data_IF_102816404192
#
_entry.id   IF_102816404192
#
_cell.length_a   1.000
_cell.length_b   1.000
_cell.length_c   1.000
_cell.angle_alpha   90.00
_cell.angle_beta   90.00
_cell.angle_gamma   90.00
#
_symmetry.space_group_name_H-M   'P 1'
#
loop_
_entity.id
_entity.type
_entity.pdbx_description
1 polymer ?
#
# COMPACT_ATOMS: atom_id res chain seq x y z
N UNK A 1 -13.33 -4.35 -26.76
CA UNK A 1 -13.83 -5.38 -25.98
C UNK A 1 -14.98 -5.24 -25.14
N UNK A 2 -16.03 -5.97 -25.48
CA UNK A 2 -16.61 -6.00 -24.62
C UNK A 2 -16.73 -6.36 -23.11
N UNK A 3 -16.96 -5.74 -22.18
CA UNK A 3 -16.34 -6.06 -20.70
C UNK A 3 -16.52 -7.43 -20.35
N UNK A 4 -17.71 -7.97 -20.59
CA UNK A 4 -17.93 -9.73 -20.37
C UNK A 4 -17.16 -10.33 -20.69
N UNK A 5 -17.13 -10.32 -22.35
CA UNK A 5 -16.07 -10.76 -23.39
C UNK A 5 -14.87 -11.09 -22.33
N UNK A 6 -13.99 -9.90 -21.83
CA UNK A 6 -12.83 -9.69 -21.50
C UNK A 6 -13.10 -10.52 -20.15
N UNK A 7 -13.85 -10.23 -19.29
CA UNK A 7 -13.38 -11.18 -17.74
C UNK A 7 -13.63 -12.69 -18.01
N UNK A 8 -14.39 -13.37 -19.56
CA UNK A 8 -14.33 -14.58 -19.66
C UNK A 8 -12.65 -15.08 -20.39
N UNK A 9 -12.51 -14.32 -21.07
CA UNK A 9 -10.86 -14.27 -21.63
C UNK A 9 -9.87 -14.43 -20.37
N UNK A 10 -10.31 -13.73 -19.17
CA UNK A 10 -9.48 -13.71 -17.86
C UNK A 10 -9.73 -15.09 -17.67
N UNK A 11 -10.84 -15.49 -16.95
CA UNK A 11 -11.16 -16.54 -16.52
C UNK A 11 -10.32 -18.09 -17.72
N UNK A 12 -10.66 -17.95 -18.89
CA UNK A 12 -9.86 -18.96 -19.69
C UNK A 12 -8.48 -19.05 -19.47
N UNK A 13 -7.99 -18.02 -19.55
CA UNK A 13 -6.25 -17.54 -19.03
C UNK A 13 -5.45 -17.91 -17.40
N UNK A 14 -6.57 -17.76 -16.80
CA UNK A 14 -6.18 -18.21 -15.63
C UNK A 14 -6.94 -19.95 -15.52
N UNK A 15 -7.20 -20.88 -16.41
CA UNK A 15 -7.54 -22.06 -16.40
C UNK A 15 -9.10 -22.56 -15.89
N UNK A 16 -9.78 -21.20 -15.74
CA UNK A 16 -10.81 -21.74 -15.42
C UNK A 16 -12.20 -21.42 -16.57
N UNK A 17 -13.09 -22.09 -16.33
CA UNK A 17 -14.37 -22.35 -17.54
C UNK A 17 -14.99 -20.82 -17.88
N UNK A 18 -15.04 -20.05 -19.13
CA UNK A 18 -15.25 -19.02 -19.18
C UNK A 18 -16.79 -18.84 -19.14
N UNK A 19 -17.38 -20.16 -19.14
CA UNK A 19 -19.00 -20.11 -19.43
C UNK A 19 -19.54 -20.22 -17.83
N UNK A 20 -18.38 -20.49 -16.42
CA UNK A 20 -18.95 -20.19 -15.34
C UNK A 20 -19.08 -18.79 -14.73
N UNK A 21 -19.03 -17.90 -15.59
CA UNK A 21 -18.91 -16.06 -15.32
C UNK A 21 -21.00 -16.10 -15.05
N UNK A 22 -21.36 -16.11 -13.55
CA UNK A 22 -22.86 -15.71 -13.70
C UNK A 22 -22.86 -14.42 -13.64
N UNK A 23 -22.15 -13.54 -13.24
CA UNK A 23 -22.36 -11.98 -12.42
C UNK A 23 -21.19 -11.26 -12.47
N UNK A 24 -21.34 -10.04 -12.60
CA UNK A 24 -20.01 -9.19 -12.58
C UNK A 24 -20.33 -7.80 -11.68
N UNK A 25 -19.94 -7.36 -10.99
CA UNK A 25 -20.70 -6.25 -10.44
C UNK A 25 -19.07 -5.36 -10.15
N UNK A 26 -19.06 -4.08 -9.90
CA UNK A 26 -18.48 -2.92 -9.80
C UNK A 26 -17.83 -3.07 -8.62
N UNK A 27 -17.02 -3.27 -7.89
CA UNK A 27 -16.55 -2.75 -6.57
C UNK A 27 -16.43 -1.52 -6.70
N UNK A 28 -16.79 -0.64 -5.75
CA UNK A 28 -15.93 1.10 -5.52
C UNK A 28 -14.97 1.05 -4.64
N UNK A 29 -14.31 2.23 -4.22
CA UNK A 29 -13.22 2.26 -3.37
C UNK A 29 -12.23 2.32 -4.47
N UNK A 30 -11.64 1.50 -5.60
CA UNK A 30 -10.30 2.08 -6.17
C UNK A 30 -10.35 3.47 -6.56
N UNK A 31 -8.88 3.92 -6.16
CA UNK A 31 -9.02 5.22 -6.71
C UNK A 31 -8.40 5.02 -8.08
N UNK A 32 -7.35 4.10 -8.35
CA UNK A 32 -6.47 3.77 -10.03
C UNK A 32 -7.14 2.91 -10.56
N UNK A 33 -7.47 1.55 -10.38
CA UNK A 33 -7.64 0.78 -11.22
C UNK A 33 -9.24 0.13 -11.17
N UNK A 34 -9.84 0.01 -12.44
CA UNK A 34 -11.32 -1.00 -12.55
C UNK A 34 -11.10 -2.06 -11.57
N UNK A 35 -11.38 -1.77 -10.48
CA UNK A 35 -11.97 -3.43 -9.89
C UNK A 35 -13.54 -4.00 -10.17
N UNK A 36 -13.64 -5.31 -10.38
CA UNK A 36 -14.69 -6.05 -10.09
C UNK A 36 -14.98 -7.25 -9.50
N UNK A 37 -15.91 -7.42 -9.17
CA UNK A 37 -16.13 -8.93 -8.30
C UNK A 37 -16.52 -9.76 -9.94
N UNK A 38 -16.02 -11.00 -10.03
CA UNK A 38 -16.52 -11.76 -10.73
C UNK A 38 -17.24 -13.01 -9.91
N UNK A 39 -18.51 -13.26 -9.85
CA UNK A 39 -19.17 -14.23 -9.27
C UNK A 39 -18.98 -15.29 -10.10
N UNK A 40 -19.05 -17.09 -10.19
CA UNK A 40 -19.39 -18.04 -11.10
C UNK A 40 -20.42 -18.98 -10.48
N UNK A 41 -20.61 -19.71 -11.74
CA UNK A 41 -21.67 -20.64 -11.24
C UNK A 41 -21.70 -21.54 -9.94
N UNK A 42 -20.34 -22.35 -9.37
CA UNK A 42 -20.44 -22.93 -8.11
C UNK A 42 -20.15 -21.97 -6.94
N UNK A 43 -20.54 -21.10 -7.13
CA UNK A 43 -20.52 -19.73 -5.81
C UNK A 43 -19.11 -19.18 -5.70
N UNK A 44 -17.92 -19.67 -6.21
CA UNK A 44 -16.71 -19.21 -6.41
C UNK A 44 -17.01 -17.17 -6.50
N UNK A 45 -15.90 -16.75 -5.96
CA UNK A 45 -15.89 -15.12 -6.04
C UNK A 45 -14.43 -14.52 -6.27
N UNK A 46 -14.26 -13.73 -7.15
CA UNK A 46 -13.04 -13.58 -7.72
C UNK A 46 -12.83 -11.92 -7.62
N UNK A 47 -11.49 -11.27 -7.43
CA UNK A 47 -11.76 -10.31 -7.76
C UNK A 47 -10.99 -10.09 -9.22
N UNK A 48 -11.15 -9.37 -10.35
CA UNK A 48 -10.62 -8.51 -11.05
C UNK A 48 -10.10 -6.95 -11.18
N UNK A 49 -8.93 -6.69 -11.12
CA UNK A 49 -8.24 -5.65 -11.40
C UNK A 49 -7.73 -5.74 -12.62
N UNK A 50 -7.99 -4.32 -13.14
CA UNK A 50 -7.65 -3.91 -14.51
C UNK A 50 -6.97 -2.52 -14.40
N UNK A 51 -5.63 -2.64 -14.97
CA UNK A 51 -4.92 -1.31 -15.04
C UNK A 51 -5.63 0.19 -15.64
N UNK A 52 -5.35 1.36 -15.18
CA UNK A 52 -5.76 2.34 -16.01
C UNK A 52 -4.97 2.23 -17.40
N UNK A 53 -5.65 3.26 -18.42
CA UNK A 53 -4.38 3.24 -19.72
C UNK A 53 -3.05 3.65 -19.51
N UNK A 54 -2.18 3.58 -20.05
CA UNK A 54 -0.91 3.84 -19.99
C UNK A 54 -0.98 5.67 -20.16
N UNK A 55 -1.85 6.09 -21.23
CA UNK A 55 -2.20 7.37 -21.27
C UNK A 55 -2.34 8.22 -19.71
N UNK A 56 -2.79 7.50 -18.78
CA UNK A 56 -3.66 8.12 -17.76
C UNK A 56 -2.22 8.62 -16.66
N UNK A 57 -2.45 10.23 -16.64
CA UNK A 57 -1.64 10.39 -15.53
C UNK A 57 -1.75 10.15 -14.32
N UNK A 58 0.08 10.19 -14.15
CA UNK A 58 0.15 9.09 -12.58
C UNK A 58 1.46 9.50 -11.84
N UNK A 59 1.31 9.29 -10.57
CA UNK A 59 3.00 9.68 -10.10
C UNK A 59 3.67 8.37 -10.38
N UNK A 60 5.39 9.02 -10.52
CA UNK A 60 6.01 8.11 -11.18
C UNK A 60 6.54 6.71 -10.51
N UNK A 61 6.31 6.89 -9.03
CA UNK A 61 6.17 5.41 -8.60
C UNK A 61 4.24 4.21 -8.80
N UNK A 62 3.54 4.92 -9.59
CA UNK A 62 2.61 3.96 -10.20
C UNK A 62 2.76 3.90 -11.49
N UNK A 63 4.00 3.44 -11.84
CA UNK A 63 4.16 2.48 -12.57
C UNK A 63 4.18 1.12 -12.34
N UNK A 64 3.57 -0.11 -13.18
CA UNK A 64 3.41 -1.10 -12.76
C UNK A 64 2.77 -2.11 -11.57
N UNK A 65 2.13 -1.41 -10.99
CA UNK A 65 1.39 -1.64 -9.92
C UNK A 65 0.79 -2.96 -9.83
N UNK A 66 -0.51 -3.62 -10.41
CA UNK A 66 -0.09 -4.73 -10.72
C UNK A 66 0.53 -5.65 -10.62
N UNK A 67 1.21 -5.89 -10.55
CA UNK A 67 3.47 -6.42 -10.43
C UNK A 67 3.15 -6.33 -9.14
N UNK A 68 3.21 -5.06 -8.48
CA UNK A 68 4.02 -5.50 -7.06
C UNK A 68 2.44 -5.91 -6.28
N UNK A 69 1.32 -5.52 -6.82
CA UNK A 69 0.53 -6.32 -5.65
C UNK A 69 0.33 -7.89 -6.20
N UNK A 70 0.57 -8.42 -7.64
CA UNK A 70 0.63 -9.44 -7.48
C UNK A 70 2.14 -10.09 -6.78
N UNK A 71 3.07 -9.48 -6.24
CA UNK A 71 4.20 -9.85 -6.04
C UNK A 71 3.94 -10.24 -4.33
N UNK A 72 3.29 -9.13 -3.81
CA UNK A 72 2.67 -8.92 -2.29
C UNK A 72 1.86 -9.78 -2.10
N UNK A 73 0.91 -10.67 -2.62
CA UNK A 73 0.40 -11.48 -3.04
C UNK A 73 0.94 -12.67 -2.72
N UNK A 74 1.85 -13.03 -3.48
CA UNK A 74 2.70 -14.40 -3.23
C UNK A 74 3.23 -14.79 -2.03
N UNK A 75 3.90 -13.19 -2.38
CA UNK A 75 5.24 -13.04 -0.83
C UNK A 75 3.98 -13.47 0.68
N UNK A 76 2.93 -12.94 0.58
CA UNK A 76 1.85 -12.94 2.05
C UNK A 76 1.60 -14.18 2.20
N UNK A 77 1.32 -15.00 0.88
CA UNK A 77 0.81 -17.01 0.78
C UNK A 77 2.06 -17.79 1.87
N UNK A 78 3.23 -16.82 1.56
CA UNK A 78 4.63 -17.67 2.30
C UNK A 78 4.44 -17.71 3.33
N UNK A 79 3.73 -17.14 4.32
CA UNK A 79 3.79 -16.38 6.07
C UNK A 79 2.35 -17.07 6.44
N UNK A 80 1.40 -17.31 5.87
CA UNK A 80 -0.21 -17.85 6.29
C UNK A 80 -1.18 -16.58 6.41
N UNK A 81 -0.24 -15.28 6.40
CA UNK A 81 -1.35 -13.47 6.32
C UNK A 81 -2.50 -13.73 5.41
N UNK A 82 -3.62 -13.50 6.10
CA UNK A 82 -4.93 -13.19 5.21
C UNK A 82 -4.86 -12.24 4.44
N UNK A 83 -4.35 -12.52 3.03
CA UNK A 83 -4.60 -12.01 1.79
C UNK A 83 -4.74 -12.35 0.40
N UNK A 84 -5.12 -12.16 -0.52
CA UNK A 84 -5.54 -12.06 -2.07
C UNK A 84 -4.93 -13.02 -2.40
N UNK A 85 -5.04 -14.54 -2.99
CA UNK A 85 -3.96 -15.31 -3.83
C UNK A 85 -4.55 -14.96 -5.44
N UNK A 86 -3.69 -14.93 -5.74
CA UNK A 86 -3.27 -14.74 -7.37
C UNK A 86 -3.45 -16.01 -8.39
N UNK A 87 -5.29 -15.82 -8.84
CA UNK A 87 -5.43 -16.26 -9.51
C UNK A 87 -5.04 -16.86 -10.85
N UNK A 88 -4.87 -15.62 -11.56
CA UNK A 88 -4.67 -15.45 -13.09
C UNK A 88 -3.91 -14.26 -13.06
N UNK A 89 -2.47 -13.88 -14.17
CA UNK A 89 -2.16 -11.90 -14.18
C UNK A 89 -1.80 -12.71 -15.37
N UNK A 90 -1.81 -11.24 -16.25
CA UNK A 90 -1.27 -11.34 -17.31
C UNK A 90 -0.78 -9.52 -17.27
N UNK A 91 0.60 -9.18 -17.38
CA UNK A 91 1.20 -8.05 -17.02
C UNK A 91 1.54 -7.15 -18.02
N UNK A 92 1.58 -8.18 -19.63
CA UNK A 92 2.27 -7.21 -20.74
C UNK A 92 0.81 -6.88 -21.09
N UNK A 93 1.15 -5.90 -22.00
CA UNK A 93 -0.22 -5.16 -22.87
C UNK A 93 -0.85 -5.88 -24.56
N UNK A 94 0.43 -7.16 -24.36
CA UNK A 94 -0.03 -8.08 -25.75
C UNK A 94 -0.58 -9.23 -25.17
N UNK A 95 -1.68 -9.26 -23.86
CA UNK A 95 -2.30 -10.18 -23.54
C UNK A 95 -3.73 -10.28 -24.38
N UNK A 96 -4.38 -11.18 -24.49
CA UNK A 96 -5.65 -11.16 -25.45
C UNK A 96 -6.66 -10.43 -24.31
N UNK A 97 -6.68 -10.52 -23.35
CA UNK A 97 -7.76 -9.49 -22.63
C UNK A 97 -7.35 -8.27 -22.41
N UNK A 98 -5.86 -7.57 -22.90
CA UNK A 98 -5.48 -6.62 -22.16
C UNK A 98 -4.61 -7.34 -20.56
N UNK A 99 -3.80 -6.09 -19.93
CA UNK A 99 -3.63 -6.71 -18.83
C UNK A 99 -4.62 -6.30 -17.55
N UNK A 100 -4.01 -7.09 -17.00
CA UNK A 100 -5.35 -7.76 -15.34
C UNK A 100 -4.25 -8.54 -14.57
N UNK A 101 -5.15 -8.13 -13.46
CA UNK A 101 -4.80 -9.40 -12.03
C UNK A 101 -5.92 -10.00 -11.41
N UNK A 102 -5.96 -10.98 -11.64
CA UNK A 102 -7.26 -11.86 -10.94
C UNK A 102 -6.76 -12.44 -9.73
N UNK A 103 -7.66 -12.59 -8.46
CA UNK A 103 -7.41 -12.71 -7.38
C UNK A 103 -8.39 -13.27 -6.63
N UNK A 104 -7.85 -14.26 -5.66
CA UNK A 104 -9.35 -14.51 -4.83
C UNK A 104 -9.93 -13.75 -3.62
N UNK A 105 -11.45 -13.64 -3.74
CA UNK A 105 -12.21 -12.84 -2.83
C UNK A 105 -11.57 -13.15 -1.44
N UNK A 106 -11.54 -11.95 -0.38
CA UNK A 106 -11.20 -11.97 0.95
C UNK A 106 -12.67 -11.43 1.75
N UNK A 107 -13.11 -12.68 2.13
CA UNK A 107 -13.86 -12.50 3.00
C UNK A 107 -14.39 -10.99 4.22
N UNK A 108 -15.17 -10.57 4.73
CA UNK A 108 -15.42 -9.46 5.51
C UNK A 108 -15.45 -8.23 5.19
N UNK A 109 -16.09 -7.10 5.63
CA UNK A 109 -16.48 -5.68 5.40
C UNK A 109 -15.59 -4.66 5.59
N UNK A 110 -15.59 -3.30 5.61
CA UNK A 110 -14.87 -2.78 6.37
C UNK A 110 -14.71 -2.14 7.64
N UNK A 111 -13.74 -1.85 8.20
CA UNK A 111 -12.96 -1.37 9.28
C UNK A 111 -14.08 -0.54 10.56
N UNK A 112 -14.99 0.10 9.83
CA UNK A 112 -15.77 1.11 10.02
C UNK A 112 -16.79 0.56 11.13
N UNK A 113 -17.16 1.44 12.23
CA UNK A 113 -18.31 0.87 12.82
C UNK A 113 -18.03 0.25 13.97
N UNK A 114 -16.28 -0.34 14.13
CA UNK A 114 -15.78 -1.57 15.60
C UNK A 114 -16.54 -0.56 16.96
N UNK A 115 -16.81 -1.44 18.09
CA UNK A 115 -16.78 -1.21 19.38
C UNK A 115 -15.13 -1.09 19.47
N UNK A 116 -15.06 -0.13 20.42
CA UNK A 116 -13.51 0.24 21.04
C UNK A 116 -12.64 -1.17 21.62
N UNK A 117 -13.53 -1.97 22.28
CA UNK A 117 -13.46 -3.95 22.58
C UNK A 117 -12.94 -3.99 21.42
N UNK A 118 -13.66 -4.31 20.56
CA UNK A 118 -13.35 -5.28 19.04
C UNK A 118 -12.28 -4.46 18.24
N UNK A 119 -12.24 -3.37 18.33
CA UNK A 119 -11.13 -2.53 17.54
C UNK A 119 -9.53 -2.85 18.41
N UNK A 120 -9.71 -3.03 19.63
CA UNK A 120 -8.31 -3.28 20.37
C UNK A 120 -7.74 -5.16 20.01
N UNK A 121 -8.93 -5.91 20.00
CA UNK A 121 -8.68 -7.19 19.37
C UNK A 121 -8.08 -7.43 18.33
N UNK A 122 -8.74 -6.63 17.13
CA UNK A 122 -8.44 -6.32 15.56
C UNK A 122 -6.73 -5.51 15.38
N UNK A 123 -6.76 -4.93 16.56
CA UNK A 123 -5.51 -4.11 16.40
C UNK A 123 -4.47 -5.18 16.88
N UNK A 124 -4.12 -5.93 17.65
CA UNK A 124 -3.41 -6.49 17.86
C UNK A 124 -3.33 -7.78 17.66
N UNK A 125 -4.52 -8.28 16.59
CA UNK A 125 -4.39 -9.23 15.85
C UNK A 125 -3.45 -8.45 14.51
N UNK A 126 -3.99 -7.57 13.81
CA UNK A 126 -3.37 -6.84 13.10
C UNK A 126 -1.78 -6.82 13.20
N UNK A 127 -1.47 -6.42 14.03
CA UNK A 127 0.04 -6.20 14.82
C UNK A 127 0.88 -7.66 14.38
N UNK A 128 0.30 -8.71 14.93
CA UNK A 128 0.72 -9.88 14.57
C UNK A 128 1.21 -10.18 13.39
N UNK A 129 -0.11 -10.41 12.42
CA UNK A 129 -0.01 -10.41 10.88
C UNK A 129 0.93 -9.36 10.41
N UNK A 130 1.18 -8.29 10.44
CA UNK A 130 1.72 -7.30 9.78
C UNK A 130 3.53 -7.99 10.63
N UNK A 131 3.81 -8.27 11.72
CA UNK A 131 5.14 -8.95 12.09
C UNK A 131 5.39 -10.42 11.16
N UNK A 132 4.39 -10.66 10.82
CA UNK A 132 4.65 -12.38 9.94
C UNK A 132 5.09 -11.91 8.70
N UNK A 133 4.03 -10.44 7.87
CA UNK A 133 4.57 -10.27 6.41
C UNK A 133 6.36 -9.50 6.70
N UNK A 134 6.26 -8.97 7.07
CA UNK A 134 8.01 -8.38 7.83
C UNK A 134 9.10 -9.57 8.21
N UNK A 135 8.16 -10.66 8.12
CA UNK A 135 9.41 -11.78 8.12
C UNK A 135 9.93 -12.20 6.43
N UNK A 136 9.11 -12.08 5.39
CA UNK A 136 9.52 -12.12 4.48
C UNK A 136 10.71 -11.48 3.56
N UNK A 137 11.16 -11.75 3.11
CA UNK A 137 12.95 -11.21 2.57
C UNK A 137 12.69 -11.24 1.54
N UNK A 138 13.11 -10.11 0.62
CA UNK A 138 13.23 -10.02 -0.58
C UNK A 138 14.41 -9.96 -1.35
N UNK A 139 14.72 -9.77 -2.80
CA UNK A 139 16.03 -10.13 -3.40
C UNK A 139 17.29 -8.66 -3.17
N UNK A 140 16.54 -7.47 -3.16
CA UNK A 140 16.88 -6.13 -3.18
C UNK A 140 16.17 -5.50 -2.91
N UNK A 141 16.30 -3.83 -2.65
CA UNK A 141 15.48 -3.12 -1.82
C UNK A 141 14.63 -2.10 -2.74
N UNK A 142 13.68 -1.96 -2.80
CA UNK A 142 12.63 -0.79 -4.04
C UNK A 142 11.43 -1.43 -4.24
N UNK A 143 10.65 -0.95 -5.12
CA UNK A 143 9.68 -1.46 -5.84
C UNK A 143 10.08 -2.65 -6.65
N UNK A 144 8.98 -3.54 -6.47
CA UNK A 144 9.49 -4.37 -7.49
C UNK A 144 9.00 -4.38 -9.32
N UNK A 145 8.22 -3.67 -9.01
CA UNK A 145 8.06 -2.45 -10.24
C UNK A 145 9.17 -1.79 -11.51
N UNK A 146 10.10 -2.27 -10.31
CA UNK A 146 11.17 -1.16 -11.32
C UNK A 146 11.03 0.53 -11.55
N UNK A 147 9.71 1.16 -10.84
CA UNK A 147 9.69 2.11 -11.27
C UNK A 147 10.57 3.21 -11.25
N UNK A 148 11.77 2.95 -10.14
CA UNK A 148 12.85 3.79 -10.24
C UNK A 148 14.05 3.57 -10.67
N UNK A 149 14.03 1.97 -11.10
CA UNK A 149 15.20 1.41 -11.94
C UNK A 149 15.56 -0.17 -10.92
N UNK A 150 16.49 -0.93 -10.97
CA UNK A 150 16.84 -2.08 -10.47
C UNK A 150 16.81 -2.02 -9.37
N UNK A 151 16.08 -2.92 -8.30
CA UNK A 151 16.51 -3.09 -6.96
C UNK A 151 17.82 -3.07 -6.27
N UNK A 152 18.13 -2.30 -5.09
CA UNK A 152 18.88 -2.03 -4.89
C UNK A 152 19.73 -2.84 -3.97
N UNK A 153 21.05 -2.60 -3.71
CA UNK A 153 21.69 -3.16 -2.75
C UNK A 153 21.62 -2.77 -1.14
N UNK A 154 21.11 -1.45 -1.13
CA UNK A 154 21.10 -0.58 -0.07
C UNK A 154 19.41 -0.16 -0.07
N UNK A 155 19.25 0.25 1.44
CA UNK A 155 18.00 0.71 1.57
C UNK A 155 18.18 2.74 1.37
N UNK A 156 19.31 2.64 1.71
CA UNK A 156 19.13 4.41 1.63
C UNK A 156 18.87 4.86 0.16
N UNK A 157 20.05 4.45 -0.69
CA UNK A 157 19.82 4.71 -2.20
C UNK A 157 18.32 4.53 -2.54
N UNK A 158 17.89 3.24 -2.38
CA UNK A 158 16.34 3.07 -2.92
C UNK A 158 15.64 4.13 -2.14
N UNK A 159 15.12 4.24 -0.86
CA UNK A 159 14.33 5.18 -0.54
C UNK A 159 14.46 6.94 -0.84
N UNK A 160 16.00 7.49 -1.20
CA UNK A 160 16.56 8.21 -1.69
C UNK A 160 15.46 8.55 -3.35
N UNK A 161 15.85 7.53 -4.17
CA UNK A 161 15.53 7.30 -5.03
C UNK A 161 13.74 7.46 -4.70
N UNK A 162 13.14 6.85 -4.28
CA UNK A 162 11.63 7.00 -4.41
C UNK A 162 10.99 8.21 -3.35
N UNK A 163 11.78 8.74 -2.22
CA UNK A 163 11.28 10.12 -2.17
C UNK A 163 11.52 10.96 -2.99
N UNK A 164 13.11 11.06 -3.90
CA UNK A 164 12.90 12.09 -4.87
C UNK A 164 12.28 12.18 -6.14
N UNK A 165 11.48 11.09 -6.22
CA UNK A 165 10.58 10.61 -7.48
C UNK A 165 9.42 11.76 -7.00
N UNK A 166 8.50 11.37 -5.88
CA UNK A 166 7.75 11.79 -5.23
C UNK A 166 8.02 13.70 -5.23
N UNK A 167 8.67 14.06 -5.04
CA UNK A 167 9.35 15.64 -5.03
C UNK A 167 9.53 15.95 -6.73
N UNK A 168 9.68 15.05 -7.47
CA UNK A 168 9.78 15.69 -8.91
C UNK A 168 8.52 15.62 -9.54
N UNK A 169 7.88 14.69 -8.71
CA UNK A 169 6.35 14.62 -9.02
C UNK A 169 5.68 15.85 -8.69
N UNK A 170 6.18 16.53 -7.56
CA UNK A 170 5.49 17.79 -6.76
C UNK A 170 5.68 19.16 -7.78
N UNK A 171 7.38 18.85 -7.87
CA UNK A 171 7.89 19.99 -9.03
C UNK A 171 6.96 19.48 -10.50
N UNK A 172 6.86 18.57 -11.33
CA UNK A 172 6.30 18.71 -12.59
C UNK A 172 4.66 18.90 -12.58
N UNK A 173 3.74 18.45 -11.15
CA UNK A 173 2.73 19.11 -11.20
C UNK A 173 2.02 20.10 -10.51
N UNK A 174 3.04 20.87 -10.20
CA UNK A 174 3.15 21.89 -9.19
C UNK A 174 2.20 22.07 -8.42
N UNK A 175 2.43 21.04 -7.69
CA UNK A 175 1.43 20.47 -6.20
C UNK A 175 1.97 21.78 -5.44
N UNK A 176 0.88 21.86 -4.77
CA UNK A 176 1.06 22.64 -3.50
C UNK A 176 1.48 21.88 -2.71
N UNK A 177 2.37 22.65 -1.64
CA UNK A 177 2.55 21.91 -0.34
C UNK A 177 2.37 23.36 0.75
N UNK A 178 2.54 22.48 1.63
CA UNK A 178 2.68 23.70 3.09
C UNK A 178 3.66 24.21 3.33
N UNK A 179 5.17 23.68 2.63
CA UNK A 179 6.42 24.48 2.94
C UNK A 179 7.03 24.28 1.30
N UNK A 180 7.86 25.06 1.13
CA UNK A 180 8.55 24.78 -0.43
C UNK A 180 9.06 23.63 -0.38
N UNK A 181 8.93 22.89 -1.93
CA UNK A 181 9.41 21.38 -1.94
C UNK A 181 11.02 21.42 -2.02
N UNK A 182 11.93 22.30 -1.76
CA UNK A 182 12.98 22.29 -2.06
C UNK A 182 13.36 22.20 -0.22
N UNK A 183 12.73 22.68 0.21
CA UNK A 183 12.67 22.90 2.09
C UNK A 183 12.40 21.29 2.31
N UNK A 184 11.39 20.45 1.95
CA UNK A 184 10.89 19.26 2.06
C UNK A 184 12.28 18.42 2.01
N UNK A 185 12.54 18.57 0.53
CA UNK A 185 13.80 17.75 0.11
C UNK A 185 15.13 18.19 1.24
N UNK A 186 15.63 19.00 1.81
CA UNK A 186 16.86 19.37 2.24
C UNK A 186 16.80 19.32 3.88
N UNK A 187 15.17 19.18 4.52
CA UNK A 187 15.48 18.81 5.37
C UNK A 187 15.00 17.08 5.54
N UNK A 188 14.51 16.56 4.81
CA UNK A 188 14.61 15.14 4.56
C UNK A 188 15.75 14.27 4.38
N UNK A 189 16.69 15.19 3.68
CA UNK A 189 18.34 14.23 3.35
C UNK A 189 18.95 14.68 4.54
N UNK A 190 18.87 15.36 5.74
CA UNK A 190 19.52 16.00 6.91
C UNK A 190 19.27 14.32 7.34
N UNK A 191 18.45 13.23 7.55
CA UNK A 191 18.11 12.50 8.10
C UNK A 191 18.48 11.13 7.71
N UNK A 192 19.15 11.02 6.25
CA UNK A 192 19.29 9.88 4.95
C UNK A 192 20.01 8.94 5.63
N UNK A 193 21.13 9.43 6.51
CA UNK A 193 21.73 9.16 7.77
C UNK A 193 21.28 7.99 8.44
N UNK A 194 19.99 7.87 8.81
CA UNK A 194 19.24 6.77 9.41
C UNK A 194 19.08 5.65 9.20
N UNK A 195 18.75 5.84 7.63
CA UNK A 195 18.51 4.03 6.83
C UNK A 195 19.34 3.13 6.67
N UNK A 196 20.93 3.87 6.85
CA UNK A 196 21.85 2.42 6.87
C UNK A 196 21.62 1.82 8.08
N UNK A 197 20.77 1.98 8.65
CA UNK A 197 20.76 0.40 9.68
C UNK A 197 19.98 -0.51 9.01
N UNK A 198 18.98 -0.29 8.14
CA UNK A 198 18.17 -1.18 7.42
C UNK A 198 18.83 -2.12 6.81
N UNK A 199 19.30 -3.37 6.68
CA UNK A 199 20.26 -3.96 5.94
C UNK A 199 19.27 -5.49 5.50
N UNK A 200 18.17 -5.04 5.82
CA UNK A 200 17.39 -6.49 5.11
C UNK A 200 16.33 -6.33 4.59
N UNK A 201 16.17 -6.21 3.22
CA UNK A 201 14.79 -6.09 2.50
C UNK A 201 14.14 -6.99 3.04
N UNK A 202 12.54 -5.92 3.67
CA UNK A 202 11.30 -7.16 4.07
C UNK A 202 10.18 -6.38 3.37
N UNK A 203 9.26 -7.48 3.03
CA UNK A 203 8.08 -6.99 2.47
C UNK A 203 7.25 -5.87 3.22
N UNK A 204 7.09 -4.50 2.68
CA UNK A 204 6.26 -3.64 3.02
C UNK A 204 4.93 -3.77 2.21
N UNK A 205 4.20 -3.54 2.93
CA UNK A 205 2.98 -3.01 1.66
C UNK A 205 3.01 -1.88 1.65
N UNK A 206 3.13 -1.14 2.17
CA UNK A 206 2.83 0.55 2.43
C UNK A 206 1.70 1.49 2.01
N UNK A 207 0.30 0.69 2.60
CA UNK A 207 -1.11 1.24 2.29
C UNK A 207 -1.91 0.51 3.32
N UNK A 208 -1.52 -0.09 4.45
CA UNK A 208 -2.51 -0.61 5.07
C UNK A 208 -3.18 0.32 6.06
N UNK A 209 -4.63 1.36 5.59
CA UNK A 209 -4.97 1.75 6.08
C UNK A 209 -6.34 1.23 6.35
N UNK A 210 -7.42 1.77 7.29
CA UNK A 210 -8.54 0.61 7.19
C UNK A 210 -9.62 0.42 6.50
N UNK A 211 -9.74 1.31 5.21
CA UNK A 211 -9.82 0.51 3.82
C UNK A 211 -9.47 -0.63 3.25
N UNK A 212 -8.31 -0.97 3.54
CA UNK A 212 -7.29 -1.76 2.83
C UNK A 212 -7.63 -3.42 3.89
N UNK A 213 -8.25 -3.10 4.99
CA UNK A 213 -8.30 -4.03 5.91
C UNK A 213 -9.98 -4.80 6.09
N UNK A 214 -10.20 -6.09 5.41
CA UNK A 214 -11.14 -6.52 5.88
C UNK A 214 -11.42 -6.64 7.09
N UNK A 215 -12.73 -7.07 7.51
CA UNK A 215 -12.81 -7.66 9.19
C UNK A 215 -14.15 -8.25 8.63
N UNK A 216 -13.44 -9.81 9.18
CA UNK A 216 -14.82 -10.77 9.68
C UNK A 216 -15.69 -10.23 11.05
N UNK A 217 -16.89 -9.95 10.66
CA UNK A 217 -17.51 -9.73 11.87
C UNK A 217 -18.13 -11.56 12.58
N UNK A 218 -18.23 -11.69 13.54
CA UNK A 218 -18.83 -12.70 14.24
C UNK A 218 -18.74 -12.59 15.82
N UNK A 219 -18.86 -13.51 16.53
CA UNK A 219 -18.64 -13.13 18.28
C UNK A 219 -17.24 -12.95 18.68
N UNK A 220 -16.02 -12.99 17.70
CA UNK A 220 -15.07 -12.59 18.01
C UNK A 220 -14.65 -12.04 16.61
N UNK A 221 -14.80 -10.57 16.15
CA UNK A 221 -13.87 -10.60 15.06
C UNK A 221 -12.42 -10.75 14.57
N UNK A 222 -12.24 -10.65 13.53
CA UNK A 222 -11.04 -11.02 12.87
C UNK A 222 -10.60 -10.23 11.96
N UNK A 223 -9.29 -10.26 11.25
CA UNK A 223 -8.29 -10.03 9.77
C UNK A 223 -9.41 -10.80 9.16
N UNK A 224 -9.94 -10.44 7.92
CA UNK A 224 -10.44 -11.35 6.81
C UNK A 224 -9.26 -11.34 5.66
N UNK A 225 -8.82 -10.09 5.35
CA UNK A 225 -7.52 -9.86 4.45
C UNK A 225 -7.39 -8.32 4.37
N UNK A 226 -5.95 -8.83 4.26
CA UNK A 226 -5.03 -7.31 3.78
C UNK A 226 -5.06 -6.95 2.46
N UNK A 227 -5.88 -6.46 1.91
CA UNK A 227 -5.54 -6.35 0.52
C UNK A 227 -5.15 -5.34 -0.06
N UNK A 228 -5.02 -4.96 -1.37
CA UNK A 228 -4.54 -3.83 -2.31
C UNK A 228 -2.89 -3.55 -1.77
N UNK A 229 -1.97 -4.61 -1.95
CA UNK A 229 -0.77 -4.37 -1.48
C UNK A 229 0.08 -3.99 -3.44
N UNK A 230 -0.77 -3.22 -3.74
CA UNK A 230 -0.04 -2.16 -4.85
C UNK A 230 0.97 -1.21 -4.83
N UNK A 231 1.20 -0.63 -3.60
CA UNK A 231 2.45 0.11 -3.11
C UNK A 231 3.47 -0.61 -2.57
N UNK A 232 3.19 -1.84 -2.15
CA UNK A 232 4.29 -2.93 -1.70
C UNK A 232 5.75 -2.22 -2.54
N UNK A 233 6.89 -2.24 -1.29
CA UNK A 233 8.22 -2.34 -1.49
C UNK A 233 8.96 -3.11 -1.14
N UNK A 234 10.18 -3.65 -0.85
CA UNK A 234 11.10 -4.56 -0.68
C UNK A 234 12.07 -3.21 0.51
N UNK A 235 11.70 -3.15 1.39
CA UNK A 235 12.80 -2.37 2.34
C UNK A 235 12.50 -2.40 3.99
N UNK A 236 12.16 -1.40 4.91
CA UNK A 236 11.89 -1.22 6.27
C UNK A 236 10.87 -1.29 6.64
N UNK A 237 10.48 -2.46 7.16
CA UNK A 237 9.18 -2.96 7.93
C UNK A 237 8.56 -2.00 9.00
N UNK A 238 9.28 -0.59 9.26
CA UNK A 238 9.00 0.32 10.17
C UNK A 238 8.28 0.94 9.34
N UNK A 239 8.01 1.49 7.64
CA UNK A 239 7.46 2.46 6.84
C UNK A 239 6.17 1.54 6.70
N UNK A 240 5.86 0.76 6.81
CA UNK A 240 4.25 0.03 6.72
C UNK A 240 3.15 1.00 8.05
N UNK A 241 4.05 1.29 9.51
CA UNK A 241 3.27 1.58 10.59
C UNK A 241 3.10 3.10 10.15
N UNK A 242 3.47 3.67 9.17
CA UNK A 242 2.88 5.00 8.86
C UNK A 242 1.62 4.96 8.25
N UNK A 243 1.43 3.74 7.35
CA UNK A 243 -0.33 4.18 6.86
C UNK A 243 -1.24 3.25 7.83
N UNK A 244 -0.69 2.33 8.89
CA UNK A 244 -1.79 1.55 9.89
C UNK A 244 -1.75 2.89 11.09
N UNK A 245 -1.22 3.76 11.25
CA UNK A 245 -1.77 5.06 11.91
C UNK A 245 -2.36 6.57 11.05
N UNK A 246 -2.63 5.73 10.20
CA UNK A 246 -2.76 7.32 9.00
C UNK A 246 -3.54 8.50 9.76
N UNK A 247 -2.97 9.46 9.45
CA UNK A 247 -3.32 10.57 10.56
C UNK A 247 -3.06 10.70 12.03
N UNK A 248 -2.51 9.95 12.44
CA UNK A 248 -2.24 9.32 13.69
C UNK A 248 -0.57 8.81 13.80
N UNK A 249 -0.55 8.59 14.93
CA UNK A 249 0.86 8.12 15.53
C UNK A 249 0.82 6.45 16.21
N UNK A 250 1.56 5.96 15.01
CA UNK A 250 1.69 4.20 15.61
C UNK A 250 2.05 3.47 17.64
N UNK A 251 3.05 4.97 17.69
CA UNK A 251 3.37 5.10 19.10
C UNK A 251 2.75 5.05 20.24
N UNK A 252 1.19 5.60 19.78
CA UNK A 252 0.00 5.09 20.82
C UNK A 252 -0.85 4.22 20.83
N UNK A 253 -0.83 3.47 19.46
CA UNK A 253 -1.30 2.38 19.60
C UNK A 253 -0.71 0.91 20.28
N UNK A 254 -0.83 0.88 21.19
CA UNK A 254 -0.22 0.15 22.66
C UNK A 254 -1.14 -1.43 21.92
N UNK A 255 -2.16 -1.95 21.42
CA UNK A 255 -2.67 -3.41 21.38
C UNK A 255 -1.65 -3.62 19.91
N UNK A 256 -2.35 -2.83 18.83
CA UNK A 256 -1.11 -3.49 17.63
C UNK A 256 0.18 -3.84 18.32
N UNK A 257 0.92 -2.35 19.05
CA UNK A 257 2.53 -2.72 19.15
C UNK A 257 2.43 -4.12 20.03
N UNK A 258 2.01 -4.08 20.71
CA UNK A 258 1.86 -5.55 21.41
C UNK A 258 1.50 -7.01 20.94
N UNK A 259 0.69 -6.94 19.66
CA UNK A 259 0.36 -8.10 18.81
C UNK A 259 1.70 -8.26 18.10
N UNK A 260 2.60 -7.09 17.54
CA UNK A 260 3.62 -6.80 16.43
C UNK A 260 4.64 -7.44 17.00
N UNK A 261 5.08 -7.35 18.56
CA UNK A 261 5.99 -8.17 19.73
C UNK A 261 5.62 -9.45 19.98
N UNK A 262 4.90 -9.76 19.66
CA UNK A 262 4.00 -11.13 20.82
C UNK A 262 4.51 -11.99 19.73
N UNK A 263 4.28 -11.78 17.86
CA UNK A 263 4.90 -12.38 16.90
C UNK A 263 6.23 -12.42 16.03
N UNK A 264 6.89 -11.46 17.70
CA UNK A 264 8.63 -11.52 17.43
C UNK A 264 8.97 -10.55 16.12
N UNK A 265 7.77 -9.61 16.05
CA UNK A 265 8.83 -7.80 15.46
C UNK A 265 9.60 -7.31 16.50
N UNK A 266 10.20 -6.18 16.37
CA UNK A 266 11.17 -5.69 16.79
C UNK A 266 10.87 -4.58 16.71
N UNK A 267 9.96 -3.78 17.62
CA UNK A 267 10.64 -1.99 17.53
C UNK A 267 10.21 -1.53 18.61
N UNK A 268 11.70 -0.50 18.97
CA UNK A 268 12.04 0.50 20.00
C UNK A 268 11.69 1.75 19.29
N UNK A 269 11.49 2.20 19.34
CA UNK A 269 11.78 3.99 19.19
C UNK A 269 12.34 4.71 19.31
N UNK A 270 13.55 4.51 19.43
CA UNK A 270 15.26 5.04 19.14
C UNK A 270 15.34 6.28 18.49
N UNK A 271 16.26 6.98 18.93
CA UNK A 271 16.20 8.25 17.57
C UNK A 271 16.46 8.17 16.49
N UNK A 272 17.15 7.24 16.11
CA UNK A 272 17.14 6.48 14.69
C UNK A 272 15.95 6.09 14.17
N UNK A 273 15.24 4.41 14.86
CA UNK A 273 14.29 4.63 14.87
C UNK A 273 12.89 5.66 13.95
N UNK A 274 12.74 6.81 15.17
CA UNK A 274 12.04 7.73 15.15
C UNK A 274 12.39 8.74 14.07
N UNK A 275 14.17 9.16 13.59
CA UNK A 275 14.33 9.78 12.36
C UNK A 275 13.84 8.88 10.93
N UNK A 276 14.32 7.59 10.34
CA UNK A 276 13.09 6.81 9.89
C UNK A 276 11.66 6.67 9.59
N UNK A 277 11.19 6.93 11.39
CA UNK A 277 9.63 6.59 11.53
C UNK A 277 9.23 8.47 10.83
N UNK A 278 10.01 9.15 10.85
CA UNK A 278 9.33 11.06 10.47
C UNK A 278 9.89 10.67 8.95
N UNK A 279 10.84 10.08 8.47
CA UNK A 279 11.37 10.24 7.03
C UNK A 279 9.96 9.40 6.36
N UNK A 280 9.52 7.99 6.89
CA UNK A 280 8.13 7.29 6.10
C UNK A 280 6.81 8.37 6.31
N UNK A 281 6.82 8.90 7.13
CA UNK A 281 5.64 9.89 7.62
C UNK A 281 5.41 10.85 6.80
N UNK A 282 6.64 11.58 6.30
CA UNK A 282 6.92 12.65 5.69
C UNK A 282 6.39 11.75 4.18
N UNK A 283 6.93 11.15 3.35
CA UNK A 283 7.08 10.48 2.42
C UNK A 283 5.82 9.91 2.13
N UNK A 284 4.90 9.69 2.75
CA UNK A 284 3.72 9.24 2.91
C UNK A 284 2.48 10.24 2.57
N UNK A 285 2.98 11.48 3.65
CA UNK A 285 2.08 12.60 3.28
C UNK A 285 2.42 13.67 2.32
N UNK A 286 3.32 13.21 1.57
CA UNK A 286 3.87 14.25 0.72
C UNK A 286 3.00 13.30 -0.68
N UNK A 287 3.27 12.26 -0.74
CA UNK A 287 2.11 11.73 -2.13
C UNK A 287 1.13 11.73 -1.91
N UNK A 288 0.40 11.64 -0.40
CA UNK A 288 -1.51 12.14 -0.49
C UNK A 288 -1.26 13.34 -0.83
N UNK A 289 -0.65 14.87 -0.74
CA UNK A 289 -1.02 15.97 -1.25
C UNK A 289 -0.50 15.90 -2.56
N UNK A 290 1.00 15.59 -3.61
CA UNK A 290 0.97 15.53 -4.37
C UNK A 290 -0.23 14.77 -5.50
N UNK A 291 -0.61 13.63 -5.39
CA UNK A 291 -2.05 13.02 -5.82
C UNK A 291 -2.93 13.59 -6.30
N UNK A 292 -3.28 14.54 -5.58
CA UNK A 292 -4.08 15.28 -5.91
C UNK A 292 -4.51 15.71 -7.47
N UNK A 293 -3.34 16.96 -7.57
CA UNK A 293 -2.95 17.72 -8.75
C UNK A 293 -3.35 16.07 -10.11
N UNK A 294 -2.70 14.73 -10.17
CA UNK A 294 -2.63 13.99 -11.00
C UNK A 294 -4.27 13.38 -10.81
N UNK A 295 -4.92 13.54 -10.17
CA UNK A 295 -5.93 12.63 -9.65
C UNK A 295 -7.64 13.68 -9.51
N UNK A 296 -7.20 14.93 -10.06
CA UNK A 296 -7.96 15.98 -10.01
C UNK A 296 -9.20 15.99 -9.24
N UNK A 297 -9.04 16.16 -8.58
CA UNK A 297 -9.58 15.89 -7.03
C UNK A 297 -10.40 17.07 -6.78
N UNK A 298 -11.64 16.98 -6.43
CA UNK A 298 -12.61 18.27 -6.51
C UNK A 298 -12.07 19.16 -5.16
N UNK A 299 -12.84 20.86 -4.96
CA UNK A 299 -12.42 21.65 -4.06
C UNK A 299 -12.63 21.11 -2.16
N UNK A 300 -13.58 19.75 -2.56
CA UNK A 300 -13.98 19.74 -1.11
C UNK A 300 -12.91 18.32 -0.73
N UNK A 301 -12.25 17.92 -1.39
CA UNK A 301 -11.44 16.75 -1.31
C UNK A 301 -9.83 17.93 -1.26
N UNK A 302 -9.69 18.35 -2.14
CA UNK A 302 -8.54 19.44 -2.08
C UNK A 302 -8.69 20.39 -0.78
N UNK A 303 -9.55 20.65 -0.14
CA UNK A 303 -9.63 21.08 0.86
C UNK A 303 -9.45 19.93 2.52
N UNK A 304 -9.86 19.36 2.52
CA UNK A 304 -9.57 17.81 3.20
C UNK A 304 -7.78 17.55 3.54
N UNK A 305 -7.55 17.62 1.73
CA UNK A 305 -5.85 17.29 2.19
C UNK A 305 -5.07 18.55 2.37
N UNK A 306 -5.46 19.96 2.68
CA UNK A 306 -5.23 21.06 3.54
C UNK A 306 -5.07 21.02 4.87
N UNK A 307 -6.17 20.74 4.93
CA UNK A 307 -6.52 20.91 6.58
C UNK A 307 -6.35 19.49 8.12
N UNK A 308 -6.34 18.19 6.70
CA UNK A 308 -5.97 17.11 7.74
C UNK A 308 -4.36 16.30 6.87
N UNK A 309 -4.32 16.50 5.99
CA UNK A 309 -2.91 16.11 5.29
C UNK A 309 -1.56 17.03 5.63
N UNK A 310 -1.52 18.23 5.16
CA UNK A 310 -1.28 19.29 5.24
C UNK A 310 -0.14 19.36 6.98
N UNK A 311 -0.85 19.64 7.73
CA UNK A 311 -0.05 19.58 9.31
C UNK A 311 0.86 18.49 9.20
N UNK A 312 0.41 16.94 9.05
CA UNK A 312 0.85 15.80 9.51
C UNK A 312 2.35 16.06 8.86
N UNK A 313 2.51 16.58 7.31
CA UNK A 313 4.07 16.31 6.12
C UNK A 313 4.59 17.49 7.05
N UNK A 314 4.25 18.75 7.92
CA UNK A 314 4.51 19.91 8.63
C UNK A 314 5.27 18.56 10.35
N UNK A 315 4.74 18.56 10.68
CA UNK A 315 4.80 17.81 11.86
C UNK A 315 5.79 17.10 11.64
N UNK A 316 5.70 15.61 10.57
CA UNK A 316 6.92 15.29 10.39
C UNK A 316 8.60 15.49 10.11
N UNK A 317 8.20 16.96 9.39
CA UNK A 317 9.58 17.61 8.74
C UNK A 317 10.30 18.00 10.08
N UNK A 318 9.34 18.87 11.15
CA UNK A 318 9.74 19.35 12.59
C UNK A 318 10.35 18.27 13.40
N UNK A 319 9.76 17.21 13.82
CA UNK A 319 10.97 15.81 14.45
C UNK A 319 11.78 15.56 13.71
N UNK A 320 11.96 15.86 12.23
CA UNK A 320 13.83 15.31 11.40
C UNK A 320 14.05 17.00 11.66
N UNK A 321 14.13 17.76 11.70
CA UNK A 321 14.19 18.94 12.25
C UNK A 321 14.93 18.88 13.62
N UNK A 322 14.07 18.24 15.16
CA UNK A 322 14.80 18.29 15.99
C UNK A 322 15.45 16.93 16.58
N UNK A 323 15.50 16.12 15.75
CA UNK A 323 16.32 14.84 15.48
C UNK A 323 17.54 15.15 14.44
N UNK A 324 17.91 15.73 14.24
CA UNK A 324 19.29 16.23 13.37
C UNK A 324 20.15 17.15 14.36
#
# INVERSE_FOLDING_TARGET
MDDRERARRVLAAAGLPPESLAERLPLGGGTYNTVEELRLTDGTRLVLKIPPPSTTTRLAYESELLGAEAEYCRAAATVDVPAPRVAGAALDDSAPAGRHLLLTYCPGGGWDGLEPAEEAVLRRELGGLVARLHRVTGPGFGYPSGAFGPLTADWRTAFTALYDGVLDDARRFGAWLPVPVDEVARTAKSAYDALDEVTVPRLVHFDLWPGNILVERGESPRVGGLIDGERMFWGDPLADFVSLALLGDIRQDADFLTGYQEEGGRVEFTPSVRRRYALYRSYLYLIMLVEVVPRALDDGHVAWRREAVAPQLTAALDELGELS
#
